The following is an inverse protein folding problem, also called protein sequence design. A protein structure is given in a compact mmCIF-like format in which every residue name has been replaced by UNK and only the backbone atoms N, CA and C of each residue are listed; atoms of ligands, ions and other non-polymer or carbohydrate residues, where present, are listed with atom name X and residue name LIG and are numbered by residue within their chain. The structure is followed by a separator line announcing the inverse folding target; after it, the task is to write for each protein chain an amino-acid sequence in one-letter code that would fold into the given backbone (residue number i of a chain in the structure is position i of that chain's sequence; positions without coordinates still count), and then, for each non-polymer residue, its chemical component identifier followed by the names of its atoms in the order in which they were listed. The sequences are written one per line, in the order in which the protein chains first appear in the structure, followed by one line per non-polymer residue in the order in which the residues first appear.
data_IF_681781866203
#
_entry.id   IF_681781866203
#
_cell.length_a   1.000
_cell.length_b   1.000
_cell.length_c   1.000
_cell.angle_alpha   90.00
_cell.angle_beta   90.00
_cell.angle_gamma   90.00
#
_symmetry.space_group_name_H-M   'P 1'
#
loop_
_entity.id
_entity.type
_entity.pdbx_description
1 polymer ?
#
# COMPACT_ATOMS: atom_id res chain seq x y z
N UNK A 1 9.58 35.93 -6.66
CA UNK A 1 9.45 34.81 -5.82
C UNK A 1 8.67 35.77 -5.05
N UNK A 2 7.01 36.27 -4.27
CA UNK A 2 7.08 36.38 -2.83
C UNK A 2 7.95 35.89 -2.07
N UNK A 3 8.27 36.75 -0.57
CA UNK A 3 9.17 36.62 0.23
C UNK A 3 9.15 35.58 1.45
N UNK A 4 7.32 35.05 1.17
CA UNK A 4 7.14 34.31 2.27
C UNK A 4 6.34 33.13 1.18
N UNK A 5 6.68 32.24 0.97
CA UNK A 5 6.32 31.02 -0.14
C UNK A 5 4.98 30.40 1.31
N UNK A 6 4.70 30.31 2.25
CA UNK A 6 4.00 29.57 2.87
C UNK A 6 3.01 30.84 3.18
N UNK A 7 3.02 31.92 3.79
CA UNK A 7 2.30 32.60 4.03
C UNK A 7 1.19 32.70 2.44
N UNK A 8 2.13 33.24 1.19
CA UNK A 8 1.21 33.00 -0.06
C UNK A 8 0.29 32.12 -0.18
N UNK A 9 0.90 30.56 0.07
CA UNK A 9 0.35 29.08 0.15
C UNK A 9 -0.85 29.27 0.65
N UNK A 10 -0.72 29.38 2.08
CA UNK A 10 -2.09 29.26 3.22
C UNK A 10 -3.48 30.48 1.92
N UNK A 11 -3.06 31.56 1.69
CA UNK A 11 -4.00 32.26 0.92
C UNK A 11 -4.93 31.47 -0.30
N UNK A 12 -4.30 30.93 -0.12
CA UNK A 12 -5.11 29.73 -0.97
C UNK A 12 -6.14 28.53 -0.58
N UNK A 13 -5.66 28.34 0.85
CA UNK A 13 -6.43 27.17 0.86
C UNK A 13 -7.32 26.60 1.20
N UNK A 14 -8.32 27.73 0.91
CA UNK A 14 -9.95 27.44 0.59
C UNK A 14 -10.01 27.48 -0.60
N UNK A 15 -9.15 27.16 -1.20
CA UNK A 15 -9.36 27.50 -2.86
C UNK A 15 -9.05 26.16 -3.40
N UNK A 16 -8.42 25.17 -2.81
CA UNK A 16 -8.07 23.83 -2.57
C UNK A 16 -8.94 23.14 -3.59
N UNK A 17 -10.03 22.84 -3.52
CA UNK A 17 -11.14 21.91 -4.01
C UNK A 17 -11.43 22.47 -5.45
N UNK A 18 -11.64 23.69 -5.47
CA UNK A 18 -11.88 24.38 -6.67
C UNK A 18 -10.73 24.35 -7.33
N UNK A 19 -9.34 24.73 -7.32
CA UNK A 19 -8.40 24.41 -7.98
C UNK A 19 -8.56 22.95 -8.61
N UNK A 20 -8.37 21.85 -7.46
CA UNK A 20 -8.33 20.38 -7.72
C UNK A 20 -9.32 20.38 -9.16
N UNK A 21 -10.63 21.05 -8.62
CA UNK A 21 -11.81 20.39 -9.42
C UNK A 21 -11.48 20.85 -11.22
N UNK A 22 -10.95 21.69 -11.59
CA UNK A 22 -10.70 22.88 -12.31
C UNK A 22 -8.92 22.25 -13.43
N UNK A 23 -8.31 22.06 -12.53
CA UNK A 23 -7.01 21.07 -12.94
C UNK A 23 -6.48 20.09 -12.88
N UNK A 24 -7.03 19.72 -11.91
CA UNK A 24 -6.63 18.25 -11.89
C UNK A 24 -7.06 17.05 -12.09
N UNK A 25 -8.41 16.90 -10.69
CA UNK A 25 -9.57 15.64 -10.98
C UNK A 25 -10.41 15.76 -10.29
N UNK A 26 -12.00 16.68 -11.27
CA UNK A 26 -12.90 16.69 -11.19
C UNK A 26 -13.62 15.59 -10.19
N UNK A 27 -13.57 14.15 -10.99
CA UNK A 27 -14.66 13.47 -10.52
C UNK A 27 -14.22 13.14 -8.94
N UNK A 28 -12.70 12.68 -8.44
CA UNK A 28 -12.17 12.75 -7.39
C UNK A 28 -12.91 13.87 -6.39
N UNK A 29 -12.63 15.34 -6.76
CA UNK A 29 -13.12 16.16 -5.91
C UNK A 29 -14.93 15.94 -5.28
N UNK A 30 -15.69 15.74 -6.73
CA UNK A 30 -16.95 15.09 -6.26
C UNK A 30 -17.27 13.79 -5.46
N UNK A 31 -16.79 13.06 -5.91
CA UNK A 31 -16.14 12.07 -4.50
C UNK A 31 -16.14 12.37 -3.25
N UNK A 32 -15.22 12.97 -2.81
CA UNK A 32 -14.68 13.40 -1.58
C UNK A 32 -15.83 14.45 -1.26
N UNK A 33 -16.75 15.38 -1.84
CA UNK A 33 -17.72 15.99 -0.91
C UNK A 33 -18.99 15.12 -1.24
N UNK A 34 -19.11 14.32 -1.92
CA UNK A 34 -20.36 13.12 -1.01
C UNK A 34 -20.25 12.15 -0.56
N UNK A 35 -19.24 11.90 -0.08
CA UNK A 35 -18.60 11.10 1.28
C UNK A 35 -18.36 12.10 2.33
N UNK A 36 -18.41 13.20 1.97
CA UNK A 36 -17.75 14.18 3.56
C UNK A 36 -16.33 14.16 3.94
N UNK A 37 -15.55 13.60 2.87
CA UNK A 37 -14.17 13.72 3.32
C UNK A 37 -13.53 15.32 2.61
N UNK A 38 -14.05 16.14 2.43
CA UNK A 38 -13.52 17.26 1.26
C UNK A 38 -12.99 18.52 2.95
N UNK A 39 -12.03 17.46 4.02
CA UNK A 39 -11.56 18.79 4.59
C UNK A 39 -10.15 19.12 4.27
N UNK A 40 -9.72 20.31 4.70
CA UNK A 40 -8.44 21.54 4.51
C UNK A 40 -7.67 20.75 5.65
N UNK A 41 -6.54 19.33 5.11
CA UNK A 41 -5.66 19.70 6.15
C UNK A 41 -4.61 20.53 6.28
N UNK A 42 -4.42 21.36 7.44
CA UNK A 42 -2.95 22.77 6.99
C UNK A 42 -2.19 21.83 8.50
N UNK A 43 -2.20 20.69 8.87
CA UNK A 43 -0.92 19.99 10.16
C UNK A 43 -0.90 18.91 9.82
N UNK A 44 0.38 18.48 10.06
CA UNK A 44 0.03 16.95 10.38
C UNK A 44 1.64 16.42 11.21
N UNK A 45 1.08 15.69 11.98
CA UNK A 45 2.37 15.75 12.88
C UNK A 45 1.99 14.00 13.85
N UNK A 46 2.97 12.67 13.53
CA UNK A 46 2.82 11.66 13.97
C UNK A 46 1.70 11.24 13.44
N UNK A 47 1.02 10.41 14.41
CA UNK A 47 -0.39 9.60 13.55
C UNK A 47 -1.26 10.82 13.85
N UNK A 48 -1.31 12.09 13.07
CA UNK A 48 -2.47 13.03 13.57
C UNK A 48 -2.70 13.96 12.79
N UNK A 49 -3.52 14.15 11.88
CA UNK A 49 -3.85 15.23 10.89
C UNK A 49 -3.93 16.12 11.55
N UNK A 50 -4.99 17.83 11.23
CA UNK A 50 -5.31 18.82 11.72
C UNK A 50 -5.76 19.07 10.32
N UNK A 51 -7.31 19.97 10.10
CA UNK A 51 -8.38 20.31 9.31
C UNK A 51 -7.86 22.27 9.80
N UNK A 52 -8.57 23.05 8.92
CA UNK A 52 -8.05 24.22 9.28
C UNK A 52 -9.18 25.29 10.72
N UNK A 53 -10.31 24.45 10.70
CA UNK A 53 -10.90 24.46 11.76
C UNK A 53 -10.17 23.69 13.56
N UNK A 54 -8.94 23.26 13.14
CA UNK A 54 -8.37 22.65 14.22
C UNK A 54 -8.62 21.25 14.74
N UNK A 55 -9.94 20.40 14.10
CA UNK A 55 -10.25 19.46 14.29
C UNK A 55 -8.91 18.64 13.90
N UNK A 56 -8.87 17.66 15.34
CA UNK A 56 -7.64 16.70 14.99
C UNK A 56 -8.22 15.39 14.41
N UNK A 57 -7.89 14.51 13.64
CA UNK A 57 -7.69 13.31 12.96
C UNK A 57 -6.70 12.51 13.31
N UNK A 58 -7.11 11.22 13.33
CA UNK A 58 -6.41 9.69 13.78
C UNK A 58 -6.44 9.29 12.42
N UNK A 59 -5.04 9.39 11.82
CA UNK A 59 -4.37 8.88 10.56
C UNK A 59 -4.58 7.11 9.92
N UNK A 60 -5.27 6.47 10.08
CA UNK A 60 -5.28 5.06 9.66
C UNK A 60 -5.34 4.63 8.35
N UNK A 61 -5.16 5.66 7.27
CA UNK A 61 -4.58 5.39 6.24
C UNK A 61 -3.18 5.52 5.55
N UNK A 62 -2.38 6.65 6.20
CA UNK A 62 -1.23 6.86 6.30
C UNK A 62 -0.82 7.38 4.69
N UNK A 63 -1.65 7.63 4.05
CA UNK A 63 -1.23 7.91 2.11
C UNK A 63 -0.95 6.46 1.45
N UNK A 64 -1.94 5.26 2.16
CA UNK A 64 -1.70 4.30 1.61
C UNK A 64 -0.38 3.34 2.26
N UNK A 65 0.12 3.48 3.81
CA UNK A 65 1.17 3.18 3.96
C UNK A 65 2.43 4.16 3.57
N UNK A 66 2.53 4.66 3.05
CA UNK A 66 3.90 5.83 2.80
C UNK A 66 4.14 6.47 3.89
N UNK A 67 3.62 6.86 4.74
CA UNK A 67 3.73 7.57 5.91
C UNK A 67 3.69 6.48 7.14
N UNK A 68 4.65 5.42 6.73
CA UNK A 68 4.80 4.65 7.78
C UNK A 68 5.44 5.10 9.20
N UNK A 69 6.15 6.15 9.32
CA UNK A 69 6.94 7.07 10.09
C UNK A 69 6.20 7.92 11.02
N UNK A 70 5.05 8.12 10.55
CA UNK A 70 4.14 9.38 10.72
C UNK A 70 4.21 10.40 9.80
N UNK A 71 3.52 11.62 10.50
CA UNK A 71 3.84 12.20 9.07
C UNK A 71 4.66 13.58 10.03
N UNK A 72 5.98 13.97 9.43
CA UNK A 72 6.75 15.30 9.95
C UNK A 72 7.74 14.74 10.97
N UNK A 73 7.93 13.25 10.76
CA UNK A 73 8.90 13.00 11.41
C UNK A 73 10.33 13.60 11.80
N UNK A 74 10.53 13.81 13.11
CA UNK A 74 11.43 15.09 13.19
C UNK A 74 13.32 14.59 12.66
N UNK A 75 13.44 13.12 12.75
CA UNK A 75 14.61 12.96 12.55
C UNK A 75 14.82 13.05 10.82
N UNK A 76 14.54 12.23 10.22
CA UNK A 76 14.13 12.14 8.85
C UNK A 76 14.07 14.12 8.14
N UNK A 77 12.77 14.74 8.52
CA UNK A 77 13.12 16.26 8.56
C UNK A 77 14.09 17.12 8.78
N UNK A 78 15.20 17.27 10.05
CA UNK A 78 16.72 16.91 10.16
C UNK A 78 17.46 16.94 9.20
N UNK A 79 17.42 15.61 8.68
CA UNK A 79 18.00 15.07 7.77
C UNK A 79 18.41 15.79 6.33
N UNK A 80 17.05 15.76 6.01
CA UNK A 80 16.80 16.63 4.72
C UNK A 80 16.99 18.11 4.97
N UNK A 81 16.94 19.02 6.08
CA UNK A 81 17.01 20.29 6.33
C UNK A 81 18.62 20.29 6.09
N UNK A 82 19.24 19.27 7.00
CA UNK A 82 21.02 19.52 6.65
C UNK A 82 21.44 19.41 5.55
N UNK A 83 21.37 18.31 4.63
CA UNK A 83 21.41 17.96 3.29
C UNK A 83 20.89 19.00 2.06
N UNK A 84 19.76 19.96 2.53
CA UNK A 84 19.79 21.28 1.80
C UNK A 84 19.92 22.10 2.29
N UNK A 85 21.09 22.38 3.29
CA UNK A 85 21.74 23.53 3.88
C UNK A 85 23.40 23.22 3.55
N UNK A 86 23.60 21.98 3.07
CA UNK A 86 24.89 21.90 2.67
C UNK A 86 24.78 21.45 0.79
N UNK A 87 25.98 22.52 0.28
CA UNK A 87 26.13 22.73 -0.99
C UNK A 87 26.57 21.31 -1.82
N UNK A 88 25.59 20.39 -1.73
CA UNK A 88 25.83 18.89 -2.06
C UNK A 88 25.56 19.28 -3.77
N UNK A 89 26.32 18.27 -4.60
CA UNK A 89 26.25 18.40 -5.98
C UNK A 89 25.13 17.55 -6.40
N UNK A 90 24.26 16.39 -5.69
CA UNK A 90 23.18 16.06 -6.06
C UNK A 90 23.07 14.79 -7.22
N UNK A 91 22.46 14.41 -7.97
CA UNK A 91 22.49 13.99 -9.16
C UNK A 91 23.56 13.59 -10.27
N UNK A 92 24.80 13.75 -9.76
CA UNK A 92 25.99 13.46 -10.78
C UNK A 92 25.79 12.35 -11.80
N UNK A 93 25.55 12.37 -12.63
CA UNK A 93 24.82 11.19 -13.40
C UNK A 93 26.32 10.19 -14.12
N UNK A 94 27.53 11.06 -14.14
CA UNK A 94 29.29 10.17 -14.59
C UNK A 94 29.95 9.85 -13.28
N UNK A 95 28.94 9.56 -12.15
CA UNK A 95 29.41 9.40 -10.54
C UNK A 95 28.91 8.27 -9.98
N UNK A 96 29.48 7.95 -8.81
CA UNK A 96 28.80 6.74 -7.66
C UNK A 96 28.61 7.66 -6.60
N UNK A 97 27.59 7.91 -6.09
CA UNK A 97 27.54 8.85 -4.89
C UNK A 97 27.23 7.64 -3.70
N UNK A 98 28.13 7.95 -2.76
CA UNK A 98 28.12 7.28 -1.74
C UNK A 98 27.11 7.07 -0.50
N UNK A 99 26.13 8.08 -0.59
CA UNK A 99 24.92 7.72 -0.04
C UNK A 99 23.89 6.56 -0.12
N UNK A 100 23.55 7.17 -1.78
CA UNK A 100 23.20 5.56 -2.77
C UNK A 100 23.82 3.93 -2.42
N UNK A 101 25.11 3.95 -2.06
CA UNK A 101 25.26 2.68 -1.77
C UNK A 101 25.24 2.65 -0.21
N UNK A 102 25.28 3.34 0.87
CA UNK A 102 24.91 3.01 2.44
C UNK A 102 23.69 2.82 1.91
N UNK A 103 22.68 3.29 1.48
CA UNK A 103 20.91 3.18 1.54
C UNK A 103 20.65 1.34 0.48
N UNK A 104 21.70 1.31 -0.46
CA UNK A 104 21.60 0.08 -0.85
C UNK A 104 21.66 -1.03 0.71
N UNK A 105 23.33 -1.16 0.74
CA UNK A 105 24.07 -2.03 1.76
C UNK A 105 22.87 -1.81 2.90
N UNK A 106 22.24 -1.00 3.60
CA UNK A 106 21.12 -1.21 4.84
C UNK A 106 19.85 -1.68 3.81
N UNK A 107 19.61 -1.63 2.91
CA UNK A 107 18.37 -2.23 2.35
C UNK A 107 18.61 -4.03 2.33
N UNK A 108 19.76 -4.09 1.64
CA UNK A 108 20.07 -5.71 1.48
C UNK A 108 20.55 -6.59 2.82
N UNK A 109 21.37 -5.62 3.65
CA UNK A 109 21.03 -6.24 5.48
C UNK A 109 19.71 -6.73 5.75
N UNK A 110 18.85 -5.90 5.54
CA UNK A 110 17.14 -6.41 6.15
C UNK A 110 16.28 -7.13 5.26
N UNK A 111 16.49 -6.92 3.66
CA UNK A 111 15.74 -8.10 3.02
C UNK A 111 16.85 -9.77 2.94
N UNK A 112 18.24 -9.55 3.00
CA UNK A 112 18.67 -10.82 3.59
C UNK A 112 18.10 -11.69 2.26
N UNK A 113 18.35 -12.84 2.74
CA UNK A 113 18.10 -14.32 1.61
C UNK A 113 19.12 -14.72 0.54
N UNK A 114 20.20 -13.34 0.01
CA UNK A 114 21.27 -13.62 -0.98
C UNK A 114 20.81 -12.57 -2.07
N UNK A 115 19.80 -11.52 -1.45
CA UNK A 115 19.45 -10.16 -2.20
C UNK A 115 20.13 -9.42 -2.11
N UNK A 116 20.96 -8.84 -3.09
CA UNK A 116 22.54 -8.36 -2.74
C UNK A 116 22.74 -6.95 -3.53
N UNK A 117 21.68 -6.59 -4.94
CA UNK A 117 22.16 -6.03 -5.83
C UNK A 117 20.57 -5.04 -5.37
N UNK A 118 20.81 -4.12 -5.41
CA UNK A 118 19.85 -2.72 -5.55
C UNK A 118 19.75 -2.13 -7.05
N UNK A 119 18.54 -1.93 -7.51
CA UNK A 119 18.07 -0.79 -8.68
C UNK A 119 17.26 0.51 -8.18
N UNK A 120 17.84 1.35 -7.83
CA UNK A 120 16.82 2.32 -7.32
C UNK A 120 15.64 2.76 -8.46
N UNK A 121 14.59 3.35 -8.00
CA UNK A 121 13.68 4.20 -8.93
C UNK A 121 12.83 4.50 -8.34
N UNK A 122 11.34 5.69 -8.65
CA UNK A 122 11.02 6.88 -8.15
C UNK A 122 9.37 6.21 -7.26
N UNK A 123 9.27 4.59 -7.79
CA UNK A 123 7.87 4.50 -7.35
C UNK A 123 7.88 2.98 -7.14
N UNK A 124 6.29 2.12 -6.65
CA UNK A 124 6.40 1.22 -6.40
C UNK A 124 6.33 0.53 -8.13
N UNK A 125 5.25 1.02 -8.71
CA UNK A 125 5.10 0.80 -10.21
C UNK A 125 6.06 1.02 -11.42
N UNK A 126 7.41 1.36 -10.94
CA UNK A 126 8.47 1.63 -11.64
C UNK A 126 9.50 0.31 -10.96
N UNK A 127 9.08 -0.22 -9.56
CA UNK A 127 9.94 -1.27 -9.32
C UNK A 127 9.53 -2.40 -10.11
N UNK A 128 8.25 -2.55 -10.20
CA UNK A 128 7.53 -3.41 -10.96
C UNK A 128 8.28 -4.08 -12.27
N UNK A 129 7.91 -2.86 -12.66
CA UNK A 129 8.66 -2.54 -14.92
C UNK A 129 9.83 -2.63 -14.22
N UNK A 130 10.55 -2.43 -13.20
CA UNK A 130 12.49 -2.89 -13.47
C UNK A 130 11.86 -4.85 -13.08
N UNK A 131 11.38 -5.18 -12.48
CA UNK A 131 11.48 -6.92 -11.78
C UNK A 131 10.80 -7.44 -13.32
N UNK A 132 9.92 -7.03 -13.67
CA UNK A 132 9.21 -7.72 -14.87
C UNK A 132 10.41 -7.73 -16.19
N UNK A 133 10.86 -6.26 -16.80
CA UNK A 133 12.36 -6.49 -17.26
C UNK A 133 13.54 -7.07 -17.13
N UNK A 134 13.45 -7.26 -15.83
CA UNK A 134 14.55 -8.05 -15.10
C UNK A 134 14.27 -9.41 -15.23
N UNK A 135 13.42 -10.21 -14.93
CA UNK A 135 13.01 -11.59 -15.14
C UNK A 135 12.93 -11.72 -16.45
N UNK A 136 12.04 -11.25 -17.30
CA UNK A 136 12.38 -11.36 -18.86
C UNK A 136 13.50 -11.51 -19.31
N UNK A 137 14.67 -10.30 -18.86
CA UNK A 137 16.20 -10.47 -19.24
C UNK A 137 17.28 -12.15 -19.04
N UNK A 138 16.56 -12.12 -17.72
CA UNK A 138 17.64 -13.24 -17.02
C UNK A 138 16.65 -14.77 -17.83
N UNK A 139 15.48 -14.96 -17.38
CA UNK A 139 15.14 -16.66 -18.17
C UNK A 139 15.08 -16.17 -19.81
N UNK A 140 15.00 -15.45 -20.22
CA UNK A 140 14.67 -15.26 -22.40
C UNK A 140 13.17 -15.58 -22.12
N UNK A 141 12.22 -15.13 -21.11
CA UNK A 141 10.90 -15.92 -21.18
C UNK A 141 9.94 -14.90 -21.42
N UNK A 142 8.96 -14.61 -21.55
CA UNK A 142 7.91 -13.59 -22.04
C UNK A 142 6.96 -13.84 -21.11
N UNK A 143 6.17 -14.20 -19.94
CA UNK A 143 4.87 -14.69 -19.50
C UNK A 143 5.12 -13.66 -18.01
N UNK A 144 4.43 -13.29 -17.90
CA UNK A 144 4.19 -13.32 -16.12
C UNK A 144 3.28 -13.46 -15.55
N UNK A 145 3.38 -14.59 -14.43
CA UNK A 145 1.87 -15.02 -13.85
C UNK A 145 1.89 -13.91 -12.82
N UNK A 146 0.68 -13.82 -12.06
CA UNK A 146 0.07 -13.21 -11.13
C UNK A 146 -0.84 -13.29 -10.59
N UNK A 147 -1.72 -12.74 -9.30
CA UNK A 147 -2.96 -13.22 -8.65
C UNK A 147 -3.94 -12.66 -8.98
N UNK A 148 -5.27 -13.24 -9.09
CA UNK A 148 -6.50 -12.03 -9.03
C UNK A 148 -6.31 -11.06 -7.71
N UNK A 149 -7.08 -9.82 -7.91
CA UNK A 149 -7.08 -9.25 -6.79
C UNK A 149 -5.66 -8.11 -6.52
N UNK A 150 -4.74 -8.67 -7.12
CA UNK A 150 -3.02 -7.63 -6.75
C UNK A 150 -3.28 -6.47 -7.74
N UNK A 151 -2.80 -6.25 -7.01
CA UNK A 151 -2.14 -4.56 -7.31
C UNK A 151 -0.38 -3.80 -7.14
N UNK A 152 -0.06 -4.11 -8.36
CA UNK A 152 1.47 -3.55 -8.89
C UNK A 152 1.66 -2.52 -9.24
N UNK A 153 0.68 -1.56 -9.57
CA UNK A 153 0.97 -0.55 -9.93
C UNK A 153 -0.05 0.19 -11.19
N UNK A 154 0.35 1.14 -11.96
CA UNK A 154 -0.73 1.57 -12.92
C UNK A 154 0.18 1.97 -14.09
N UNK A 155 1.07 1.93 -14.34
CA UNK A 155 2.10 1.94 -15.57
C UNK A 155 2.01 1.13 -16.52
N UNK A 156 1.99 0.98 -17.74
CA UNK A 156 1.37 -0.21 -18.85
C UNK A 156 1.70 -1.89 -18.45
N UNK A 157 2.80 -1.69 -17.82
CA UNK A 157 3.65 -2.81 -17.38
C UNK A 157 3.04 -3.60 -16.12
N UNK A 158 2.77 -2.89 -15.23
CA UNK A 158 2.55 -2.93 -14.05
C UNK A 158 0.83 -3.29 -14.17
N UNK A 159 0.00 -2.05 -14.43
CA UNK A 159 -1.03 -2.22 -15.17
C UNK A 159 -1.70 -3.83 -15.86
N UNK A 160 -0.78 -4.52 -16.63
CA UNK A 160 -0.67 -5.57 -17.39
C UNK A 160 -1.03 -7.09 -16.27
N UNK A 161 -0.61 -6.56 -15.12
CA UNK A 161 -0.53 -7.61 -14.57
C UNK A 161 -1.37 -6.86 -12.56
N UNK A 162 -2.34 -6.38 -13.12
CA UNK A 162 -3.53 -5.72 -12.00
C UNK A 162 -4.32 -6.51 -12.11
N UNK A 163 -4.97 -7.26 -10.76
CA UNK A 163 -5.89 -8.44 -10.59
C UNK A 163 -7.23 -7.67 -11.13
N UNK A 164 -7.59 -6.60 -10.68
CA UNK A 164 -8.60 -6.33 -11.04
C UNK A 164 -9.42 -5.23 -12.50
N UNK A 165 -10.21 -6.26 -13.07
CA UNK A 165 -10.41 -5.54 -14.47
C UNK A 165 -10.74 -4.14 -14.48
N UNK A 166 -11.39 -3.26 -13.59
CA UNK A 166 -12.06 -2.30 -13.46
C UNK A 166 -10.52 -1.09 -13.59
N UNK A 167 -9.38 -1.43 -13.22
CA UNK A 167 -7.77 -0.90 -13.78
C UNK A 167 -7.53 -0.62 -14.78
N UNK A 168 -8.14 -1.76 -16.07
CA UNK A 168 -7.36 -1.95 -16.57
C UNK A 168 -7.94 -1.42 -18.28
N UNK A 169 -9.64 -1.32 -18.14
CA UNK A 169 -10.30 -0.93 -18.79
C UNK A 169 -9.87 0.51 -19.35
N UNK A 170 -10.07 0.11 -20.91
CA UNK A 170 -10.30 1.68 -21.55
C UNK A 170 -8.87 2.26 -21.59
N UNK A 171 -7.47 1.26 -21.57
CA UNK A 171 -6.46 1.63 -21.73
C UNK A 171 -5.65 1.37 -22.59
N UNK A 172 -6.34 0.48 -23.96
CA UNK A 172 -5.96 -0.09 -24.93
C UNK A 172 -5.17 -1.76 -24.47
N UNK A 173 -4.45 -1.49 -25.62
CA UNK A 173 -3.69 -3.49 -25.65
C UNK A 173 -2.74 -2.85 -24.26
N UNK A 174 -2.32 -4.43 -23.69
CA UNK A 174 -1.62 -4.15 -22.58
C UNK A 174 -0.73 -5.21 -22.69
N UNK A 175 0.92 -5.18 -22.27
CA UNK A 175 1.64 -6.21 -21.83
C UNK A 175 1.36 -7.41 -22.41
N UNK A 176 1.81 -8.11 -23.57
CA UNK A 176 1.19 -9.34 -24.01
C UNK A 176 1.63 -10.60 -22.78
N UNK A 177 1.21 -11.61 -22.91
CA UNK A 177 2.33 -12.77 -21.74
C UNK A 177 1.76 -12.46 -20.68
N UNK A 178 0.47 -12.09 -19.95
CA UNK A 178 0.44 -11.77 -18.42
C UNK A 178 -0.93 -13.29 -18.43
N UNK A 179 -0.97 -13.71 -17.11
CA UNK A 179 -1.53 -14.89 -16.65
C UNK A 179 -1.89 -14.57 -15.90
N UNK A 180 -3.45 -14.78 -15.24
CA UNK A 180 -4.05 -14.12 -13.89
C UNK A 180 -4.39 -15.77 -13.18
N UNK A 181 -3.96 -16.16 -12.01
CA UNK A 181 -4.23 -17.28 -11.38
C UNK A 181 -5.04 -16.65 -9.60
N UNK A 182 -5.80 -17.76 -9.54
CA UNK A 182 -6.48 -17.04 -8.66
C UNK A 182 -5.41 -16.98 -7.45
N UNK A 183 -5.69 -16.13 -6.28
CA UNK A 183 -4.95 -16.05 -4.93
C UNK A 183 -4.96 -17.19 -4.08
N UNK A 184 -3.69 -17.68 -3.29
CA UNK A 184 -3.50 -18.87 -2.62
C UNK A 184 -4.01 -20.01 -3.48
N UNK A 185 -4.26 -20.35 -4.94
CA UNK A 185 -4.17 -21.60 -5.32
C UNK A 185 -2.94 -21.87 -6.64
N UNK A 186 -2.66 -23.34 -5.39
CA UNK A 186 -1.58 -23.83 -5.52
C UNK A 186 -1.47 -24.81 -7.30
N UNK A 187 -2.50 -25.36 -7.46
CA UNK A 187 -2.94 -26.42 -8.31
C UNK A 187 -3.02 -25.27 -9.57
N UNK A 188 -3.29 -24.00 -9.58
CA UNK A 188 -4.08 -23.09 -11.01
C UNK A 188 -2.48 -22.55 -11.27
N UNK A 189 -1.58 -22.03 -10.24
CA UNK A 189 -0.60 -21.92 -10.27
C UNK A 189 0.75 -22.80 -11.02
N UNK A 190 0.74 -24.00 -10.35
CA UNK A 190 1.54 -25.24 -11.13
C UNK A 190 1.01 -25.19 -12.77
N UNK A 191 0.02 -25.47 -12.89
CA UNK A 191 -0.68 -25.22 -14.35
C UNK A 191 -0.22 -23.98 -15.15
N UNK A 192 -0.20 -23.00 -14.77
CA UNK A 192 0.37 -22.07 -15.13
C UNK A 192 1.63 -21.98 -15.36
N UNK A 193 3.01 -22.64 -14.65
CA UNK A 193 4.42 -22.92 -14.76
C UNK A 193 4.89 -23.94 -15.58
N UNK A 194 3.71 -24.92 -15.40
CA UNK A 194 4.09 -26.29 -16.44
C UNK A 194 4.39 -26.12 -17.87
N UNK A 195 3.93 -24.83 -18.24
CA UNK A 195 3.99 -24.38 -19.67
C UNK A 195 5.01 -24.08 -19.47
N UNK A 196 5.79 -23.66 -18.71
CA UNK A 196 7.88 -22.86 -18.87
C UNK A 196 7.60 -21.98 -20.00
N UNK A 197 7.11 -21.05 -19.94
CA UNK A 197 6.86 -19.70 -20.86
C UNK A 197 7.02 -18.51 -19.79
N UNK A 198 6.96 -18.79 -18.58
CA UNK A 198 6.85 -17.84 -17.15
C UNK A 198 8.71 -17.64 -16.52
N UNK A 199 8.60 -16.07 -16.85
CA UNK A 199 9.54 -15.31 -16.51
C UNK A 199 9.81 -15.13 -15.29
N UNK A 200 8.79 -14.80 -14.79
CA UNK A 200 8.26 -14.60 -12.77
C UNK A 200 6.72 -15.09 -12.69
N UNK A 201 6.84 -15.14 -11.54
CA UNK A 201 5.66 -15.26 -10.37
C UNK A 201 5.46 -14.41 -10.38
N UNK A 202 4.81 -13.07 -10.04
CA UNK A 202 4.82 -11.90 -8.24
C UNK A 202 3.73 -12.18 -8.05
N UNK A 203 3.27 -11.91 -6.74
CA UNK A 203 2.92 -11.55 -5.37
C UNK A 203 2.80 -10.63 -4.52
N UNK A 204 1.24 -9.97 -3.84
CA UNK A 204 1.78 -9.48 -2.83
C UNK A 204 1.49 -10.63 -1.94
N UNK A 205 2.12 -10.69 -0.47
CA UNK A 205 2.07 -11.36 0.80
C UNK A 205 0.83 -11.49 1.41
N UNK A 206 0.41 -10.25 1.52
CA UNK A 206 -0.67 -9.97 1.65
C UNK A 206 -1.03 -8.41 1.21
N UNK A 207 -2.76 -8.60 0.62
CA UNK A 207 -3.04 -8.25 -0.76
C UNK A 207 -3.40 -6.70 -0.44
N UNK A 208 -3.31 -5.72 -1.25
CA UNK A 208 -2.90 -4.10 -0.76
C UNK A 208 -4.61 -3.57 -1.01
N UNK A 209 -5.05 -4.28 -1.62
CA UNK A 209 -6.85 -4.39 -2.31
C UNK A 209 -7.90 -4.85 -1.17
N UNK A 210 -7.32 -6.00 -0.93
CA UNK A 210 -8.38 -7.25 -0.17
C UNK A 210 -8.10 -7.37 1.27
N UNK A 211 -6.50 -6.95 1.57
CA UNK A 211 -6.31 -7.30 2.68
C UNK A 211 -5.96 -9.03 2.88
N UNK A 212 -6.01 -9.75 2.05
CA UNK A 212 -6.04 -11.26 2.11
C UNK A 212 -4.63 -11.92 2.16
N UNK A 213 -4.40 -12.83 3.02
CA UNK A 213 -2.90 -12.98 3.53
C UNK A 213 -2.60 -14.42 3.01
N UNK A 214 -1.70 -14.41 2.39
CA UNK A 214 -1.26 -15.92 2.09
C UNK A 214 -1.68 -16.70 3.13
N UNK A 215 -2.12 -18.10 2.88
CA UNK A 215 -2.15 -18.99 3.43
C UNK A 215 -0.64 -19.78 3.87
N UNK A 216 -0.75 -20.32 5.08
CA UNK A 216 0.24 -20.89 5.54
C UNK A 216 1.25 -21.75 4.41
N UNK A 217 2.16 -22.14 4.53
CA UNK A 217 2.49 -23.31 3.55
C UNK A 217 2.60 -22.80 2.04
N UNK A 218 1.33 -21.62 1.56
CA UNK A 218 1.60 -21.25 0.37
C UNK A 218 3.09 -20.72 -0.13
N UNK A 219 3.57 -19.58 0.25
CA UNK A 219 4.91 -19.01 0.00
C UNK A 219 6.14 -20.35 -0.49
N UNK A 220 5.89 -21.20 0.74
CA UNK A 220 7.06 -22.14 0.26
C UNK A 220 6.79 -23.00 -0.72
N UNK A 221 5.36 -23.57 -1.35
CA UNK A 221 5.32 -24.43 -2.05
C UNK A 221 5.27 -23.83 -3.62
N UNK A 222 5.18 -22.43 -3.77
CA UNK A 222 4.62 -21.68 -4.62
C UNK A 222 6.42 -21.39 -5.26
N UNK A 223 7.46 -21.35 -4.41
CA UNK A 223 8.75 -21.02 -4.31
C UNK A 223 9.47 -21.94 -5.03
N UNK A 224 8.97 -23.79 -4.25
CA UNK A 224 8.99 -24.88 -4.86
C UNK A 224 8.89 -24.78 -6.32
N UNK A 225 7.59 -24.18 -6.72
CA UNK A 225 6.95 -24.58 -8.43
C UNK A 225 8.12 -23.77 -8.66
N UNK A 226 7.96 -22.48 -8.72
CA UNK A 226 8.96 -21.57 -9.33
C UNK A 226 10.83 -22.12 -9.88
N UNK A 227 10.82 -22.63 -8.86
CA UNK A 227 11.96 -23.38 -9.20
C UNK A 227 12.13 -24.56 -9.82
N UNK A 228 11.16 -25.78 -9.54
CA UNK A 228 11.00 -26.43 -10.79
C UNK A 228 10.90 -26.33 -11.82
N UNK A 229 9.95 -25.12 -12.13
CA UNK A 229 10.02 -24.71 -13.53
C UNK A 229 11.14 -23.69 -14.12
N UNK A 230 11.82 -23.01 -13.60
CA UNK A 230 12.79 -22.08 -13.96
C UNK A 230 11.85 -21.21 -14.05
N UNK A 231 10.91 -20.34 -13.46
CA UNK A 231 10.32 -19.43 -13.42
C UNK A 231 10.84 -18.45 -11.78
N UNK A 232 11.33 -17.28 -12.20
CA UNK A 232 11.18 -15.87 -10.84
C UNK A 232 10.49 -15.98 -9.87
N UNK A 233 10.60 -16.10 -8.58
CA UNK A 233 9.76 -15.70 -7.48
C UNK A 233 9.87 -14.02 -7.08
N UNK A 234 9.09 -13.14 -7.32
CA UNK A 234 9.13 -12.36 -7.31
C UNK A 234 8.37 -11.25 -5.85
N UNK A 235 8.41 -10.79 -4.99
CA UNK A 235 7.53 -10.66 -4.09
C UNK A 235 7.18 -9.10 -4.40
N UNK A 236 6.18 -8.39 -4.14
CA UNK A 236 6.01 -6.97 -4.04
C UNK A 236 5.75 -7.00 -2.55
N UNK A 237 6.46 -6.14 -1.89
CA UNK A 237 6.74 -5.97 -0.85
C UNK A 237 6.39 -3.77 -0.79
N UNK A 238 6.01 -3.68 -1.69
CA UNK A 238 5.89 -2.24 -1.87
C UNK A 238 5.11 -1.31 -0.46
N UNK A 239 3.40 -2.23 -0.30
CA UNK A 239 3.22 -1.79 0.71
C UNK A 239 3.56 -2.77 1.97
N UNK A 240 3.35 -4.03 2.62
CA UNK A 240 3.92 -4.52 3.13
C UNK A 240 5.46 -4.62 3.90
N UNK A 241 6.64 -4.48 3.29
CA UNK A 241 7.89 -3.97 3.27
C UNK A 241 8.11 -2.93 4.87
N UNK A 242 9.20 -2.91 4.91
CA UNK A 242 9.82 -1.94 5.96
C UNK A 242 9.09 -1.97 7.30
N UNK A 243 8.92 -2.86 7.63
CA UNK A 243 8.38 -2.92 9.15
C UNK A 243 6.73 -3.40 9.01
N UNK A 244 5.85 -3.10 8.44
CA UNK A 244 4.70 -2.51 8.00
C UNK A 244 3.79 -3.73 9.12
N UNK A 245 4.34 -5.09 8.81
CA UNK A 245 3.34 -6.25 9.48
C UNK A 245 4.17 -7.01 10.10
N UNK A 246 5.18 -6.15 11.38
CA UNK A 246 6.02 -6.62 12.46
C UNK A 246 6.83 -7.40 11.83
N UNK A 247 7.62 -7.45 10.64
CA UNK A 247 8.74 -8.10 9.97
C UNK A 247 9.28 -7.19 9.26
N UNK A 248 11.10 -7.03 9.15
CA UNK A 248 11.18 -5.84 8.41
C UNK A 248 10.79 -5.96 6.84
N UNK A 249 10.62 -7.50 5.82
CA UNK A 249 9.11 -7.68 5.30
C UNK A 249 8.57 -9.01 5.42
N UNK A 250 7.47 -8.39 4.79
CA UNK A 250 6.30 -9.87 5.21
C UNK A 250 6.42 -10.87 4.80
N UNK A 251 7.28 -11.09 3.66
CA UNK A 251 7.74 -12.60 3.21
C UNK A 251 8.44 -13.46 4.24
N UNK A 252 9.30 -12.25 5.14
CA UNK A 252 10.09 -13.25 6.52
C UNK A 252 8.99 -13.89 7.29
N UNK A 253 7.95 -13.70 7.45
CA UNK A 253 7.29 -14.93 8.20
C UNK A 253 6.91 -15.87 8.01
N UNK A 254 7.75 -16.40 6.92
CA UNK A 254 8.10 -17.60 6.50
C UNK A 254 9.43 -17.87 6.18
N UNK A 255 9.88 -18.23 7.07
CA UNK A 255 11.40 -17.87 6.79
C UNK A 255 11.98 -19.19 5.74
N UNK A 256 11.36 -20.02 5.29
CA UNK A 256 11.90 -20.79 4.23
C UNK A 256 11.94 -20.06 2.83
N UNK A 257 11.37 -19.07 2.70
CA UNK A 257 10.74 -18.14 1.38
C UNK A 257 12.32 -17.23 1.66
N UNK A 258 12.82 -17.83 0.22
CA UNK A 258 13.92 -17.16 -0.36
C UNK A 258 13.53 -16.45 -1.62
N UNK A 259 12.80 -15.72 -1.99
CA UNK A 259 12.52 -14.65 -3.34
C UNK A 259 13.99 -14.36 -4.15
N UNK A 260 13.56 -14.23 -5.55
CA UNK A 260 14.34 -13.68 -6.11
C UNK A 260 14.41 -12.29 -6.45
N UNK A 261 13.49 -11.80 -6.55
CA UNK A 261 13.12 -10.02 -6.45
C UNK A 261 12.12 -9.71 -5.50
N UNK A 262 12.53 -8.84 -4.65
CA UNK A 262 11.81 -7.85 -3.48
C UNK A 262 11.51 -6.38 -4.22
N UNK A 263 10.47 -5.86 -4.67
CA UNK A 263 9.85 -4.46 -4.93
C UNK A 263 9.96 -3.92 -3.74
N UNK A 264 9.86 -2.57 -3.53
CA UNK A 264 9.96 -2.04 -2.43
C UNK A 264 9.59 -0.87 -3.05
N UNK A 265 9.05 0.32 -1.88
CA UNK A 265 8.84 1.80 -2.01
C UNK A 265 7.76 2.56 -1.00
N UNK A 266 6.88 3.25 -1.60
CA UNK A 266 6.63 3.73 -0.25
C UNK A 266 6.67 4.11 1.29
N UNK A 267 7.05 3.17 1.71
CA UNK A 267 7.45 3.56 3.40
C UNK A 267 8.80 4.21 3.31
N UNK A 268 9.77 4.04 2.08
CA UNK A 268 11.37 3.69 2.25
C UNK A 268 11.95 5.33 2.49
N UNK A 269 10.71 6.12 2.01
CA UNK A 269 11.18 7.91 2.02
C UNK A 269 10.56 8.32 3.14
N UNK A 270 9.58 7.32 4.10
CA UNK A 270 9.31 8.08 5.55
C UNK A 270 7.96 8.98 4.96
N UNK A 271 7.74 8.89 3.93
CA UNK A 271 6.22 10.07 3.07
C UNK A 271 7.23 11.41 2.76
N UNK A 272 8.29 11.56 2.09
CA UNK A 272 8.64 12.94 1.77
C UNK A 272 8.90 13.30 0.58
N UNK A 273 9.53 12.23 0.48
CA UNK A 273 9.91 11.80 -1.23
C UNK A 273 10.04 10.90 -2.11
N UNK A 274 9.74 10.74 -3.17
CA UNK A 274 9.83 9.71 -4.11
C UNK A 274 10.78 8.94 -3.97
N UNK A 275 10.62 7.75 -4.07
CA UNK A 275 11.63 6.87 -3.85
C UNK A 275 10.99 5.23 -4.25
N UNK A 276 11.74 4.30 -4.77
CA UNK A 276 11.19 2.47 -5.20
C UNK A 276 12.82 1.75 -5.08
N UNK A 277 12.78 0.98 -5.09
CA UNK A 277 13.64 -0.09 -4.97
C UNK A 277 13.74 -1.86 -5.75
N UNK A 278 14.10 -2.07 -6.88
CA UNK A 278 14.16 -3.55 -7.01
C UNK A 278 14.97 -4.26 -6.51
N UNK A 279 15.38 -4.75 -5.34
CA UNK A 279 15.94 -5.47 -4.73
C UNK A 279 16.16 -6.96 -5.08
N UNK A 280 17.58 -7.52 -5.88
CA UNK A 280 17.79 -8.94 -6.50
C UNK A 280 18.56 -9.25 -5.94
N UNK A 281 18.94 -11.29 -6.25
CA UNK A 281 20.17 -11.57 -6.40
C UNK A 281 21.09 -10.97 -7.24
N UNK A 282 22.69 -10.98 -7.57
CA UNK A 282 23.58 -10.79 -8.27
C UNK A 282 23.12 -11.12 -9.35
N UNK A 283 23.17 -12.49 -9.73
CA UNK A 283 23.36 -13.45 -11.10
C UNK A 283 21.74 -12.50 -11.93
N UNK A 284 20.97 -11.82 -11.13
CA UNK A 284 20.06 -11.49 -11.92
C UNK A 284 20.07 -9.84 -12.52
N UNK A 285 20.74 -9.14 -11.23
CA UNK A 285 21.20 -7.92 -12.04
C UNK A 285 22.85 -8.16 -13.13
N UNK A 286 23.73 -8.75 -12.94
CA UNK A 286 24.93 -9.14 -13.46
C UNK A 286 24.36 -9.53 -14.75
N UNK A 287 23.41 -10.60 -15.45
CA UNK A 287 22.61 -10.49 -16.58
C UNK A 287 21.93 -9.59 -17.01
N UNK A 288 21.45 -8.41 -16.63
CA UNK A 288 20.81 -7.48 -17.02
C UNK A 288 21.90 -6.22 -17.67
N UNK A 289 23.03 -6.21 -17.02
CA UNK A 289 23.91 -4.94 -17.03
C UNK A 289 25.28 -5.98 -17.49
N UNK A 290 25.37 -7.00 -18.32
CA UNK A 290 26.11 -8.04 -18.99
C UNK A 290 27.41 -7.22 -19.25
N UNK A 291 27.15 -5.92 -19.54
CA UNK A 291 28.89 -5.51 -20.22
C UNK A 291 28.67 -3.79 -19.75
N UNK A 292 30.07 -3.06 -20.63
CA UNK A 292 30.23 -1.69 -20.00
C UNK A 292 29.04 -0.87 -21.27
N UNK A 293 28.90 -1.78 -22.46
CA UNK A 293 27.93 -1.24 -23.31
C UNK A 293 26.29 -1.10 -22.88
N UNK A 294 25.94 -1.83 -21.62
CA UNK A 294 24.55 -2.64 -21.52
C UNK A 294 24.55 -1.88 -20.11
N UNK A 295 25.45 -1.18 -19.50
CA UNK A 295 25.10 -0.98 -18.00
C UNK A 295 24.20 0.62 -17.88
N UNK A 296 24.02 1.05 -18.58
CA UNK A 296 22.54 1.97 -18.91
C UNK A 296 21.23 1.54 -19.20
N UNK A 297 21.07 0.12 -20.22
CA UNK A 297 20.02 -0.42 -20.47
C UNK A 297 18.86 -0.35 -19.86
N UNK A 298 18.58 -0.13 -18.31
CA UNK A 298 17.84 0.31 -17.88
C UNK A 298 17.82 1.31 -16.97
N UNK A 299 17.19 2.62 -16.62
CA UNK A 299 17.92 3.56 -15.82
C UNK A 299 16.71 4.69 -15.98
N UNK A 300 16.99 5.04 -15.10
CA UNK A 300 15.73 6.33 -15.37
C UNK A 300 16.39 7.88 -14.23
N UNK A 301 15.84 8.97 -14.88
CA UNK A 301 16.69 10.28 -14.19
C UNK A 301 17.20 10.36 -12.98
N UNK A 302 15.83 10.19 -11.96
CA UNK A 302 15.83 10.82 -10.87
C UNK A 302 16.43 9.80 -9.70
N UNK A 303 16.30 8.35 -9.84
CA UNK A 303 16.63 7.51 -9.42
C UNK A 303 18.20 7.65 -8.66
N UNK A 304 18.33 7.51 -7.13
CA UNK A 304 19.25 7.91 -6.64
C UNK A 304 19.58 9.31 -6.08
N UNK A 305 18.83 10.51 -6.45
CA UNK A 305 18.39 11.46 -6.14
C UNK A 305 19.04 12.19 -4.35
N UNK A 306 20.11 12.36 -4.05
CA UNK A 306 20.40 13.16 -2.62
C UNK A 306 19.21 12.93 -1.66
N UNK A 307 18.15 14.13 -2.35
CA UNK A 307 16.95 14.31 -1.07
C UNK A 307 16.33 12.39 -1.00
N UNK A 308 15.89 11.71 -2.23
CA UNK A 308 15.27 10.75 -1.85
C UNK A 308 16.38 9.33 -1.10
N UNK A 309 17.74 9.27 -1.42
CA UNK A 309 18.52 8.35 -0.69
C UNK A 309 18.34 8.92 1.22
N UNK A 310 18.92 10.26 0.65
CA UNK A 310 19.07 11.11 2.55
C UNK A 310 17.44 10.66 3.05
N UNK A 311 16.33 10.18 2.71
CA UNK A 311 15.10 10.83 3.59
C UNK A 311 15.07 8.96 3.58
N UNK A 312 15.46 8.13 2.45
CA UNK A 312 15.66 6.27 2.79
C UNK A 312 16.46 6.51 4.04
N UNK A 313 17.74 6.66 3.74
CA UNK A 313 18.40 6.17 4.87
C UNK A 313 17.78 7.08 6.36
N UNK A 314 17.58 7.54 6.53
CA UNK A 314 16.80 8.49 7.77
C UNK A 314 15.64 7.42 7.92
N UNK A 315 15.00 7.57 7.11
CA UNK A 315 13.72 6.32 7.25
C UNK A 315 14.01 4.56 7.73
N UNK A 316 14.91 4.00 7.21
CA UNK A 316 15.93 3.12 7.70
C UNK A 316 16.36 2.98 9.39
N UNK A 317 17.06 3.97 9.43
CA UNK A 317 17.95 4.36 10.57
C UNK A 317 16.52 4.57 11.49
N UNK A 318 15.71 5.60 11.48
CA UNK A 318 14.54 5.30 12.27
C UNK A 318 13.65 4.03 12.46
N UNK A 319 13.74 3.24 11.69
CA UNK A 319 12.62 2.05 11.97
C UNK A 319 13.75 1.60 12.86
N UNK A 320 15.09 1.13 12.65
CA UNK A 320 15.48 0.39 13.44
C UNK A 320 15.58 1.13 14.79
N UNK A 321 16.27 2.65 15.11
CA UNK A 321 16.78 2.79 16.41
C UNK A 321 14.99 3.15 17.31
N UNK A 322 14.20 3.33 16.60
CA UNK A 322 12.99 3.75 17.31
C UNK A 322 12.37 2.21 17.87
N UNK A 323 12.61 1.16 17.32
CA UNK A 323 11.83 -0.25 17.25
C UNK A 323 10.86 -0.20 16.35
N UNK A 324 10.33 0.26 15.54
CA UNK A 324 8.88 0.65 15.01
C UNK A 324 8.60 -0.98 14.42
N UNK A 325 9.60 -1.93 14.23
CA UNK A 325 8.85 -3.22 13.91
C UNK A 325 8.34 -3.86 14.82
N UNK A 326 9.14 -3.74 16.39
CA UNK A 326 8.47 -4.53 17.10
C UNK A 326 7.12 -3.97 17.33
N UNK A 327 7.23 -2.48 17.63
CA UNK A 327 5.87 -2.17 17.57
C UNK A 327 4.76 -1.98 16.68
N UNK A 328 4.82 -2.46 15.53
CA UNK A 328 4.00 -2.62 14.60
C UNK A 328 3.87 -4.20 14.96
N UNK A 329 4.43 -5.02 15.31
CA UNK A 329 3.92 -6.71 15.79
C UNK A 329 3.20 -6.31 17.01
N UNK A 330 3.55 -5.91 18.18
CA UNK A 330 2.48 -5.26 18.80
C UNK A 330 1.49 -4.79 19.00
N UNK A 331 1.20 -3.72 18.73
CA UNK A 331 -0.05 -2.74 18.39
C UNK A 331 -0.78 -3.44 17.24
N UNK A 332 0.03 -4.31 16.42
CA UNK A 332 -0.52 -4.87 15.35
C UNK A 332 -1.62 -6.39 15.86
N UNK A 333 -1.31 -6.71 16.94
CA UNK A 333 -1.79 -7.96 17.64
C UNK A 333 -2.66 -7.25 18.49
N UNK A 334 -2.46 -6.36 19.35
CA UNK A 334 -3.51 -5.29 19.50
C UNK A 334 -4.71 -5.32 19.28
N UNK A 335 -4.63 -4.48 17.85
CA UNK A 335 -5.57 -4.54 17.57
C UNK A 335 -6.62 -4.83 16.95
N UNK A 336 -5.38 -5.73 16.43
CA UNK A 336 -6.45 -7.86 15.70
C UNK A 336 -7.43 -8.36 17.02
N UNK A 337 -6.55 -8.39 18.40
CA UNK A 337 -7.40 -8.86 19.18
C UNK A 337 -8.53 -8.46 19.93
N UNK A 338 -8.59 -6.77 19.77
CA UNK A 338 -9.43 -6.22 19.99
C UNK A 338 -10.52 -6.30 18.90
N UNK A 339 -10.34 -6.15 17.56
CA UNK A 339 -11.58 -6.02 16.61
C UNK A 339 -11.51 -7.61 16.60
N UNK A 340 -11.23 -8.65 16.53
CA UNK A 340 -12.09 -10.13 16.40
C UNK A 340 -12.94 -10.21 17.83
N UNK A 341 -12.85 -9.38 18.74
CA UNK A 341 -13.72 -9.12 20.37
C UNK A 341 -14.74 -8.66 19.52
N UNK A 342 -14.84 -7.24 19.16
CA UNK A 342 -15.27 -6.67 18.27
C UNK A 342 -16.85 -7.12 17.21
N UNK A 343 -16.06 -7.96 16.31
CA UNK A 343 -16.53 -8.10 14.93
C UNK A 343 -17.34 -9.66 15.60
N UNK A 344 -17.14 -10.74 16.73
CA UNK A 344 -17.37 -11.51 17.32
C UNK A 344 -19.12 -11.50 17.88
N UNK A 345 -19.36 -10.23 17.83
CA UNK A 345 -20.95 -9.35 18.38
C UNK A 345 -21.50 -8.78 16.95
N UNK A 346 -20.59 -8.60 16.23
CA UNK A 346 -21.28 -7.98 14.89
C UNK A 346 -21.61 -9.02 13.61
N UNK A 347 -23.00 -9.17 13.11
CA UNK A 347 -23.23 -10.00 11.99
C UNK A 347 -23.16 -10.22 10.93
N UNK A 348 -22.50 -8.51 10.87
CA UNK A 348 -22.06 -7.94 9.36
C UNK A 348 -20.56 -8.33 9.31
N UNK A 349 -19.98 -9.05 9.75
CA UNK A 349 -18.22 -9.00 10.02
C UNK A 349 -18.24 -10.46 9.73
N UNK A 350 -18.09 -11.00 8.73
CA UNK A 350 -17.27 -12.18 8.20
C UNK A 350 -15.53 -12.55 8.51
N UNK A 351 -15.01 -11.42 8.79
CA UNK A 351 -13.57 -12.09 8.86
C UNK A 351 -12.56 -10.77 9.43
N UNK A 352 -11.74 -10.73 10.28
CA UNK A 352 -10.79 -9.79 10.40
C UNK A 352 -9.21 -10.33 10.41
N UNK A 353 -8.53 -9.96 9.00
CA UNK A 353 -7.64 -10.49 8.83
C UNK A 353 -6.21 -9.37 8.86
N UNK A 354 -4.71 -9.89 8.67
CA UNK A 354 -3.44 -9.14 8.23
C UNK A 354 -2.52 -9.36 9.24
N UNK A 355 -1.55 -9.02 9.03
CA UNK A 355 -0.65 -8.96 10.00
C UNK A 355 0.20 -7.35 10.38
N UNK A 356 0.71 -7.39 11.79
CA UNK A 356 1.11 -6.55 12.53
C UNK A 356 0.08 -5.21 12.42
N UNK A 357 0.69 -4.05 11.49
CA UNK A 357 -0.21 -2.54 11.06
C UNK A 357 -0.74 -2.60 9.88
N UNK A 358 -1.22 -3.98 9.08
CA UNK A 358 -1.51 -3.78 8.01
C UNK A 358 -2.88 -5.17 7.64
N UNK A 359 -4.22 -4.21 8.23
CA UNK A 359 -5.24 -4.88 8.48
C UNK A 359 -6.42 -4.47 7.79
N UNK A 360 -7.33 -5.48 7.67
CA UNK A 360 -8.62 -5.19 7.06
C UNK A 360 -9.58 -6.02 7.93
N UNK A 361 -11.03 -5.55 7.55
CA UNK A 361 -12.33 -6.47 8.28
C UNK A 361 -12.85 -6.30 6.88
N UNK A 362 -13.61 -7.49 6.38
CA UNK A 362 -14.50 -8.25 5.96
C UNK A 362 -16.06 -8.28 6.19
N UNK A 363 -17.07 -7.62 5.54
CA UNK A 363 -18.50 -7.59 5.94
C UNK A 363 -18.88 -8.34 4.49
N UNK A 364 -19.79 -9.24 5.21
CA UNK A 364 -20.51 -9.98 4.46
C UNK A 364 -22.15 -10.30 4.33
N UNK A 365 -23.22 -10.88 3.76
CA UNK A 365 -24.39 -10.71 4.34
C UNK A 365 -24.57 -11.76 5.92
N UNK A 366 -25.12 -10.97 6.67
CA UNK A 366 -25.54 -11.90 7.91
C UNK A 366 -25.90 -13.40 7.67
N UNK A 367 -26.10 -13.97 8.39
CA UNK A 367 -26.14 -15.61 8.61
C UNK A 367 -27.58 -15.67 9.23
N UNK A 368 -27.90 -15.25 10.32
CA UNK A 368 -28.74 -15.33 11.29
C UNK A 368 -30.12 -14.13 11.55
N UNK A 369 -30.23 -13.07 11.36
CA UNK A 369 -31.00 -12.21 11.03
C UNK A 369 -31.48 -11.89 9.62
N UNK A 370 -32.84 -12.36 9.81
CA UNK A 370 -33.90 -11.88 8.65
C UNK A 370 -34.35 -10.38 8.39
N UNK A 371 -34.16 -9.66 9.52
CA UNK A 371 -34.32 -8.41 9.66
C UNK A 371 -32.82 -7.63 8.66
N UNK A 372 -31.52 -8.07 9.41
CA UNK A 372 -30.60 -7.84 8.86
C UNK A 372 -30.26 -8.15 7.36
N UNK A 373 -30.52 -9.41 6.65
CA UNK A 373 -30.43 -10.19 5.57
C UNK A 373 -31.43 -9.07 4.44
N UNK A 374 -32.55 -8.57 4.68
CA UNK A 374 -33.12 -8.11 3.91
C UNK A 374 -32.27 -6.72 3.97
N UNK A 375 -31.86 -5.86 4.92
CA UNK A 375 -31.20 -4.68 4.67
C UNK A 375 -30.52 -4.29 4.29
N UNK A 376 -29.29 -6.09 4.13
CA UNK A 376 -28.17 -6.25 3.65
C UNK A 376 -28.49 -6.06 1.89
N UNK A 377 -29.25 -7.04 1.59
CA UNK A 377 -29.87 -7.29 0.24
C UNK A 377 -31.03 -6.17 -0.42
N UNK A 378 -31.22 -4.92 0.54
CA UNK A 378 -31.89 -4.10 -0.44
C UNK A 378 -30.69 -2.74 -0.56
N UNK A 379 -29.52 -2.74 0.22
CA UNK A 379 -28.18 -2.22 -0.30
C UNK A 379 -27.56 -2.30 -1.29
N UNK A 380 -27.49 -3.70 -1.10
CA UNK A 380 -26.60 -4.44 -2.25
C UNK A 380 -27.47 -4.44 -4.07
N UNK A 381 -28.50 -4.39 -3.89
CA UNK A 381 -29.51 -3.50 -4.86
C UNK A 381 -29.56 -2.15 -5.38
N UNK A 382 -28.81 -1.38 -4.69
CA UNK A 382 -28.86 -0.22 -4.96
C UNK A 382 -27.32 0.20 -5.78
N UNK A 383 -26.35 -0.79 -4.80
CA UNK A 383 -24.55 -0.46 -5.53
C UNK A 383 -23.57 -1.39 -4.59
N UNK A 384 -23.36 -2.09 -5.04
CA UNK A 384 -22.24 -3.25 -4.72
C UNK A 384 -21.22 -2.33 -4.00
N UNK A 385 -20.71 -2.57 -2.97
CA UNK A 385 -19.19 -2.00 -1.93
C UNK A 385 -19.86 -0.79 -0.91
N UNK A 386 -21.06 -0.50 -0.99
CA UNK A 386 -21.72 0.57 -0.46
C UNK A 386 -21.54 0.25 1.47
N UNK A 387 -21.72 -1.17 1.53
CA UNK A 387 -21.93 -1.35 3.34
C UNK A 387 -20.32 -0.76 3.98
N UNK A 388 -19.35 -0.98 3.11
CA UNK A 388 -17.85 -0.59 3.74
C UNK A 388 -18.04 1.18 4.38
N UNK A 389 -19.03 1.72 3.93
CA UNK A 389 -19.06 3.75 3.43
C UNK A 389 -20.01 3.72 4.22
N UNK A 390 -21.01 2.98 5.02
CA UNK A 390 -21.73 2.64 6.10
C UNK A 390 -20.63 3.04 7.35
N UNK A 391 -19.43 2.62 7.39
CA UNK A 391 -18.59 1.88 8.57
C UNK A 391 -17.25 3.26 8.07
N UNK A 392 -16.94 3.85 7.30
CA UNK A 392 -15.88 4.16 7.30
C UNK A 392 -16.42 6.06 6.92
N UNK A 393 -17.54 6.46 6.75
CA UNK A 393 -18.28 7.65 6.68
C UNK A 393 -18.13 8.16 8.19
N UNK A 394 -18.79 7.43 9.41
CA UNK A 394 -18.62 7.91 10.66
C UNK A 394 -17.58 7.97 11.30
N UNK A 395 -16.76 6.83 11.03
CA UNK A 395 -15.33 7.21 11.54
C UNK A 395 -14.69 8.23 11.14
N UNK A 396 -15.03 8.83 9.96
CA UNK A 396 -14.61 10.20 9.68
C UNK A 396 -15.05 11.27 10.18
N UNK A 397 -16.29 11.39 10.18
CA UNK A 397 -17.20 12.40 10.66
C UNK A 397 -17.45 12.68 11.95
N UNK A 398 -17.47 11.18 12.74
CA UNK A 398 -18.13 11.82 13.94
C UNK A 398 -16.72 11.45 15.28
N UNK A 399 -16.10 10.16 14.60
CA UNK A 399 -14.95 10.01 15.11
C UNK A 399 -13.54 10.20 15.13
N UNK A 400 -13.51 11.38 13.81
CA UNK A 400 -12.42 11.95 13.40
C UNK A 400 -11.13 10.87 13.18
N UNK A 401 -11.62 9.63 12.55
CA UNK A 401 -10.45 8.97 12.03
C UNK A 401 -10.64 8.58 10.23
N UNK A 402 -9.72 9.14 9.88
CA UNK A 402 -9.03 8.79 8.66
C UNK A 402 -8.95 7.01 8.03
N UNK A 403 -10.13 6.39 7.48
CA UNK A 403 -9.30 5.75 6.44
C UNK A 403 -10.75 5.38 5.78
N UNK A 404 -10.35 3.62 4.40
CA UNK A 404 -11.31 4.11 3.68
C UNK A 404 -11.29 2.46 3.26
N UNK A 405 -12.36 2.36 2.29
CA UNK A 405 -12.47 1.24 1.71
C UNK A 405 -11.67 0.77 0.82
N UNK A 406 -11.22 -0.43 1.25
CA UNK A 406 -9.76 -0.93 0.29
C UNK A 406 -9.32 -1.81 -0.82
N UNK A 407 -11.10 -1.33 -1.88
CA UNK A 407 -10.80 -2.06 -3.28
C UNK A 407 -12.23 -1.36 -4.27
N UNK A 408 -12.23 -1.67 -5.31
CA UNK A 408 -13.33 -1.51 -6.13
C UNK A 408 -14.22 -2.65 -5.84
N UNK A 409 -15.47 -2.33 -5.87
CA UNK A 409 -16.54 -3.22 -5.22
C UNK A 409 -15.99 -4.61 -4.35
N UNK A 410 -15.75 -4.14 -3.12
CA UNK A 410 -15.50 -4.60 -2.40
C UNK A 410 -15.58 -4.71 -0.91
N UNK A 411 -16.42 -5.08 0.18
CA UNK A 411 -16.53 -5.15 0.84
C UNK A 411 -15.52 -5.34 2.39
N UNK A 412 -14.75 -4.61 1.74
CA UNK A 412 -13.32 -4.51 2.98
C UNK A 412 -12.96 -3.39 3.55
N UNK A 413 -13.05 -3.11 4.57
CA UNK A 413 -11.90 -1.81 4.89
C UNK A 413 -11.10 -2.17 5.63
N UNK A 414 -10.13 -0.97 4.74
CA UNK A 414 -8.76 -1.32 4.84
C UNK A 414 -7.87 -0.77 6.42
N UNK A 415 -6.86 -0.74 7.24
CA UNK A 415 -6.38 0.04 7.91
C UNK A 415 -4.77 -0.20 7.89
N UNK A 416 -3.87 0.85 7.86
CA UNK A 416 -2.72 1.24 7.48
C UNK A 416 -2.13 2.56 8.40
N UNK A 417 -1.98 2.03 9.78
CA UNK A 417 -2.17 3.30 10.49
C UNK A 417 -0.03 3.70 10.79
N UNK A 418 0.44 4.76 11.18
CA UNK A 418 1.44 4.63 11.39
C UNK A 418 2.42 3.98 12.21
N UNK A 419 3.77 3.43 11.84
CA UNK A 419 4.02 2.48 12.93
C UNK A 419 4.21 3.24 14.38
N UNK A 420 4.66 4.33 14.49
CA UNK A 420 4.62 5.29 15.54
C UNK A 420 3.17 5.24 16.18
N UNK A 421 2.47 4.30 16.04
CA UNK A 421 0.91 4.13 16.48
C UNK A 421 1.04 3.78 18.06
N UNK A 422 0.45 4.77 19.28
CA UNK A 422 0.31 4.19 20.59
C UNK A 422 -0.69 3.40 20.78
N UNK A 423 -1.02 2.72 22.16
CA UNK A 423 -1.76 2.05 22.82
C UNK A 423 -3.01 2.97 22.70
N UNK A 424 -3.27 4.13 23.46
CA UNK A 424 -3.98 4.95 23.62
C UNK A 424 -4.89 5.51 21.97
N UNK A 425 -3.73 5.20 20.67
CA UNK A 425 -4.69 5.77 19.57
C UNK A 425 -5.48 3.94 19.88
N UNK A 426 -4.66 3.20 19.54
CA UNK A 426 -5.46 1.86 19.48
C UNK A 426 -6.40 1.69 20.15
N UNK A 427 -6.58 2.22 21.21
CA UNK A 427 -7.87 2.33 22.30
C UNK A 427 -9.18 3.04 21.57
N UNK A 428 -8.21 4.83 21.33
CA UNK A 428 -9.51 5.07 20.31
C UNK A 428 -10.07 4.69 19.53
N UNK A 429 -9.29 4.20 18.31
CA UNK A 429 -9.96 3.28 17.21
C UNK A 429 -10.67 2.18 17.31
N UNK A 430 -10.48 1.54 18.43
CA UNK A 430 -11.28 0.45 18.82
C UNK A 430 -12.78 0.69 19.41
N UNK A 431 -13.04 1.53 20.41
CA UNK A 431 -13.93 2.08 21.16
C UNK A 431 -14.55 2.74 19.62
N UNK A 432 -13.86 3.97 18.55
CA UNK A 432 -15.05 4.25 17.79
C UNK A 432 -15.41 2.73 16.87
N UNK A 433 -14.77 1.86 16.93
CA UNK A 433 -14.70 0.49 16.13
C UNK A 433 -16.11 -0.14 16.50
N UNK A 434 -16.51 -0.51 17.98
CA UNK A 434 -17.00 -0.72 18.30
C UNK A 434 -18.81 0.20 18.13
N UNK A 435 -18.79 1.34 18.40
CA UNK A 435 -19.59 2.28 18.56
C UNK A 435 -20.68 2.46 16.95
N UNK A 436 -19.61 2.79 15.88
CA UNK A 436 -20.15 2.24 14.23
C UNK A 436 -20.58 1.22 13.67
N UNK A 437 -19.83 -0.05 14.23
CA UNK A 437 -20.35 -1.24 13.84
C UNK A 437 -21.88 -1.81 15.18
N UNK A 438 -22.08 -1.10 15.94
CA UNK A 438 -23.32 -1.14 17.10
C UNK A 438 -24.35 -0.41 16.27
N UNK A 439 -24.27 0.65 15.57
CA UNK A 439 -24.60 1.30 15.18
C UNK A 439 -25.27 0.70 13.60
N UNK A 440 -24.63 -0.36 13.03
CA UNK A 440 -24.74 -0.94 11.75
C UNK A 440 -25.93 -1.95 12.00
N UNK A 441 -25.97 -2.39 13.37
CA UNK A 441 -27.36 -3.51 13.67
C UNK A 441 -28.36 -2.94 13.93
N UNK A 442 -28.56 -1.85 13.83
CA UNK A 442 -30.01 -1.06 13.95
C UNK A 442 -30.81 -0.86 13.05
N UNK A 443 -31.30 -1.63 12.47
CA UNK A 443 -32.17 -1.75 11.10
C UNK A 443 -33.38 -1.55 11.40
N UNK A 444 -34.47 -0.48 10.82
CA UNK A 444 -34.02 0.82 10.37
C UNK A 444 -33.30 1.88 11.24
N UNK A 445 -32.57 2.80 11.09
CA UNK A 445 -31.77 3.63 12.14
C UNK A 445 -30.99 4.46 10.98
N UNK A 446 -30.65 5.48 11.88
CA UNK A 446 -29.85 6.55 11.14
C UNK A 446 -28.42 6.48 9.85
N UNK A 447 -27.77 5.27 10.51
CA UNK A 447 -26.75 4.71 9.72
C UNK A 447 -26.95 4.09 8.09
N UNK A 448 -28.28 3.50 8.20
CA UNK A 448 -29.23 2.87 6.96
C UNK A 448 -29.57 4.28 6.05
N UNK A 449 -29.96 5.04 6.98
CA UNK A 449 -30.64 5.97 6.37
C UNK A 449 -30.31 7.12 5.53
N UNK A 450 -28.86 7.16 6.03
CA UNK A 450 -27.38 8.18 5.18
C UNK A 450 -27.01 7.36 4.46
N UNK A 451 -26.38 6.19 4.37
CA UNK A 451 -26.01 5.23 3.44
C UNK A 451 -27.40 5.21 2.13
N UNK A 452 -28.61 4.98 2.40
CA UNK A 452 -29.36 4.93 1.42
C UNK A 452 -29.78 6.44 0.83
N UNK A 453 -29.36 7.13 1.53
CA UNK A 453 -29.72 8.50 0.85
C UNK A 453 -28.65 8.45 -0.03
N UNK A 454 -27.02 8.53 0.35
CA UNK A 454 -25.88 8.35 -0.66
C UNK A 454 -26.11 7.56 -2.10
N UNK A 455 -26.23 6.09 -1.82
CA UNK A 455 -26.73 5.43 -2.70
C UNK A 455 -27.23 5.83 -3.83
N UNK A 456 -28.57 6.31 -3.54
CA UNK A 456 -29.59 7.06 -3.99
C UNK A 456 -29.03 8.13 -5.48
N UNK A 457 -28.56 9.01 -4.60
CA UNK A 457 -27.46 10.23 -5.01
C UNK A 457 -26.11 9.72 -6.02
N UNK A 458 -25.60 8.58 -6.06
CA UNK A 458 -25.08 8.47 -6.97
C UNK A 458 -25.20 7.79 -8.48
N UNK A 459 -26.73 6.94 -8.00
CA UNK A 459 -27.03 6.69 -9.32
C UNK A 459 -27.95 7.63 -10.39
N UNK A 460 -28.40 8.67 -9.56
CA UNK A 460 -28.81 10.32 -10.19
C UNK A 460 -27.55 10.92 -10.77
N UNK A 461 -26.91 10.57 -10.71
CA UNK A 461 -25.81 11.48 -11.10
C UNK A 461 -24.58 11.11 -12.32
#
# INVERSE_FOLDING_TARGET
MKTDFIAWLRQHDDRAYELHAAHVNPAFVKMLKTIGFDKCYVRGEGCYLWDAEGNKYLDMLTGWGVFALGRNHPKVKATLKQLLDEDMPNLVRMSCSALSGLVAEKLTERVGGGLARVFFCNSGTESVEGAIKFARCYTGRQDIVYCDHAFHGLTTGALSINGADFFRERFGDLLPGTRRVPFNDLESLERALAMKKAAAFILEPIQGKSCEVVKDGYLAEAQRLCRKFGTLLVIDEVQTGLGRTGKWFCYQHWPEVEPDIVCVSKALSGGYVPVGAVVTRPRIMDRVFDSMERCVVHSNTFGQNDLAMAAALATLQVIEEDHLVENAAAMGQFLMDGLKKIASTCPFVSAVRGKGLMFGIDFARPAESLKLKMAWDMLHGLNFGVFGQMVVIPLMQKHRILTQVAGYHTEVIKFLPPMTIRKEDCEWFLGAMQEVLDDTQRFPGAAWDTITGLASGVVSS
#
